data_IF_681729010701
#
_entry.id   IF_681729010701
#
_cell.length_a   1.000
_cell.length_b   1.000
_cell.length_c   1.000
_cell.angle_alpha   90.00
_cell.angle_beta   90.00
_cell.angle_gamma   90.00
#
_symmetry.space_group_name_H-M   'P 1'
#
loop_
_entity.id
_entity.type
_entity.pdbx_description
1 polymer ?
#
# COMPACT_ATOMS: atom_id res chain seq x y z
N UNK A 1 13.19 -7.82 -19.02
CA UNK A 1 12.27 -7.59 -17.89
C UNK A 1 11.27 -8.60 -18.60
N UNK A 2 10.99 -8.90 -16.86
CA UNK A 2 9.52 -10.45 -17.51
C UNK A 2 8.42 -9.31 -17.78
N UNK A 3 8.00 -10.24 -19.03
CA UNK A 3 6.92 -10.16 -19.67
C UNK A 3 5.28 -9.59 -18.69
N UNK A 4 4.76 -8.69 -18.85
CA UNK A 4 3.54 -8.56 -17.87
C UNK A 4 2.15 -8.53 -18.39
N UNK A 5 1.27 -8.75 -18.30
CA UNK A 5 0.29 -8.25 -18.67
C UNK A 5 -1.03 -7.27 -17.65
N UNK A 6 -1.53 -5.64 -18.14
CA UNK A 6 -2.10 -5.02 -17.65
C UNK A 6 -3.41 -4.76 -17.61
N UNK A 7 -4.31 -4.62 -16.82
CA UNK A 7 -5.98 -4.75 -17.14
C UNK A 7 -6.69 -3.67 -16.00
N UNK A 8 -7.59 -2.68 -16.92
CA UNK A 8 -8.10 -2.09 -15.91
C UNK A 8 -9.60 -3.16 -15.29
N UNK A 9 -10.08 -3.43 -14.45
CA UNK A 9 -10.84 -4.69 -13.71
C UNK A 9 -11.42 -4.29 -13.27
N UNK A 10 -13.04 -4.88 -13.25
CA UNK A 10 -13.97 -4.65 -12.01
C UNK A 10 -14.07 -5.43 -10.93
N UNK A 11 -14.53 -5.38 -9.54
CA UNK A 11 -14.06 -6.01 -8.48
C UNK A 11 -15.43 -5.42 -7.32
N UNK A 12 -16.29 -6.63 -6.20
CA UNK A 12 -16.52 -6.09 -5.58
C UNK A 12 -15.92 -5.65 -4.21
N UNK A 13 -16.90 -4.00 -3.70
CA UNK A 13 -16.23 -3.79 -2.74
C UNK A 13 -17.00 -2.83 -1.99
N UNK A 14 -17.37 -2.36 -0.80
CA UNK A 14 -18.50 -1.50 -0.15
C UNK A 14 -19.72 -1.29 -0.68
N UNK A 15 -19.73 -2.57 -1.02
CA UNK A 15 -21.48 -2.83 -1.90
C UNK A 15 -21.57 -2.35 -3.10
N UNK A 16 -20.77 -2.07 -3.67
CA UNK A 16 -20.61 -1.76 -4.91
C UNK A 16 -19.77 -2.67 -5.81
N UNK A 17 -19.67 -2.21 -7.13
CA UNK A 17 -18.58 -2.62 -8.32
C UNK A 17 -17.97 -1.31 -8.18
N UNK A 18 -16.41 -1.68 -8.34
CA UNK A 18 -15.27 -0.93 -8.05
C UNK A 18 -14.31 -0.82 -9.34
N UNK A 19 -13.22 -0.26 -9.51
CA UNK A 19 -12.68 0.01 -10.29
C UNK A 19 -10.96 -0.33 -9.85
N UNK A 20 -10.00 -1.30 -10.71
CA UNK A 20 -8.56 -1.05 -10.15
C UNK A 20 -8.00 -1.22 -11.37
N UNK A 21 -6.37 -0.91 -11.24
CA UNK A 21 -5.58 -1.88 -12.20
C UNK A 21 -4.88 -2.73 -11.96
N UNK A 22 -5.10 -3.78 -12.96
CA UNK A 22 -4.87 -5.27 -12.06
C UNK A 22 -3.28 -5.74 -13.13
N UNK A 23 -1.96 -5.87 -12.55
CA UNK A 23 -1.05 -6.03 -13.17
C UNK A 23 -0.60 -7.66 -12.78
N UNK A 24 -0.14 -8.41 -13.86
CA UNK A 24 -0.23 -9.94 -13.51
C UNK A 24 1.18 -10.44 -14.29
N UNK A 25 2.48 -11.21 -13.71
CA UNK A 25 2.98 -11.33 -14.78
C UNK A 25 2.75 -12.93 -15.39
N UNK A 26 3.66 -12.52 -16.47
CA UNK A 26 3.17 -13.77 -17.42
C UNK A 26 3.91 -14.87 -17.02
N UNK A 27 3.84 -16.11 -17.41
CA UNK A 27 4.10 -17.77 -17.53
C UNK A 27 3.32 -18.38 -16.63
N UNK A 28 3.95 -19.92 -15.95
CA UNK A 28 3.29 -20.68 -14.93
C UNK A 28 3.08 -19.67 -13.55
N UNK A 29 2.17 -19.35 -12.83
CA UNK A 29 2.11 -18.86 -11.70
C UNK A 29 1.95 -20.74 -10.53
N UNK A 30 1.13 -19.83 -9.63
CA UNK A 30 0.78 -19.23 -9.09
C UNK A 30 1.55 -18.26 -8.33
N UNK A 31 1.25 -16.90 -8.04
CA UNK A 31 2.16 -15.93 -7.55
C UNK A 31 1.28 -14.94 -6.34
N UNK A 32 2.78 -14.37 -5.51
CA UNK A 32 2.02 -13.73 -4.36
C UNK A 32 1.23 -12.62 -5.01
N UNK A 33 -0.14 -12.12 -3.90
CA UNK A 33 -0.73 -10.90 -4.56
C UNK A 33 -0.47 -9.94 -3.68
N UNK A 34 -0.36 -8.40 -4.06
CA UNK A 34 -0.25 -7.36 -3.42
C UNK A 34 -1.14 -6.52 -3.82
N UNK A 35 -2.12 -5.74 -2.71
CA UNK A 35 -2.56 -4.78 -2.89
C UNK A 35 -1.85 -2.80 -3.27
N UNK A 36 -1.76 -2.58 -4.07
CA UNK A 36 -1.30 -1.31 -4.01
C UNK A 36 -1.90 0.32 -3.54
N UNK A 37 -1.86 0.62 -2.64
CA UNK A 37 -2.86 2.22 -2.41
C UNK A 37 -2.57 3.35 -3.19
N UNK A 38 -3.37 4.04 -3.41
CA UNK A 38 -2.91 5.14 -4.18
C UNK A 38 -2.30 6.41 -2.94
N UNK A 39 -2.26 7.45 -3.63
CA UNK A 39 -1.76 8.76 -3.09
C UNK A 39 -3.02 9.20 -3.44
N UNK A 40 -2.88 11.08 -2.75
CA UNK A 40 -4.43 11.57 -2.67
C UNK A 40 -4.75 11.92 -4.23
N UNK A 41 -3.76 11.50 -5.20
CA UNK A 41 -3.59 12.13 -6.26
C UNK A 41 -5.14 11.49 -7.10
N UNK A 42 -5.55 10.32 -6.52
CA UNK A 42 -6.52 9.29 -7.58
C UNK A 42 -5.31 7.95 -8.14
N UNK A 43 -6.12 6.98 -8.61
CA UNK A 43 -5.50 6.23 -9.62
C UNK A 43 -4.78 6.37 -10.31
N UNK A 44 -3.50 7.47 -10.17
CA UNK A 44 -2.98 7.94 -11.53
C UNK A 44 -1.56 6.86 -12.08
N UNK A 45 -0.98 7.76 -12.99
CA UNK A 45 0.15 6.71 -13.81
C UNK A 45 0.69 5.98 -12.45
N UNK A 46 1.54 6.93 -11.75
CA UNK A 46 2.83 6.47 -10.42
C UNK A 46 2.14 5.01 -10.23
N UNK A 47 1.38 5.25 -9.49
CA UNK A 47 0.32 4.42 -8.78
C UNK A 47 0.12 3.02 -9.59
N UNK A 48 0.31 2.82 -10.86
CA UNK A 48 -0.36 2.01 -11.84
C UNK A 48 1.01 1.59 -12.44
N UNK A 49 2.00 2.29 -12.60
CA UNK A 49 3.60 2.25 -12.69
C UNK A 49 4.33 1.42 -11.56
N UNK A 50 4.09 1.24 -10.14
CA UNK A 50 4.36 0.63 -9.38
C UNK A 50 3.62 -0.56 -9.23
N UNK A 51 2.49 -0.62 -9.44
CA UNK A 51 1.77 -2.62 -9.61
C UNK A 51 2.52 -2.61 -10.52
N UNK A 52 2.83 -2.53 -11.76
CA UNK A 52 3.78 -3.36 -13.04
C UNK A 52 4.92 -3.50 -12.78
N UNK A 53 5.58 -2.64 -11.74
CA UNK A 53 6.83 -3.14 -11.11
C UNK A 53 6.59 -4.02 -9.88
N UNK A 54 5.63 -4.34 -9.30
CA UNK A 54 5.32 -5.30 -8.49
C UNK A 54 5.01 -6.89 -9.65
N UNK A 55 4.37 -6.18 -10.91
CA UNK A 55 4.19 -7.76 -11.81
C UNK A 55 5.82 -8.11 -12.21
N UNK A 56 6.23 -7.62 -12.54
CA UNK A 56 7.59 -7.70 -13.04
C UNK A 56 8.69 -8.67 -11.97
N UNK A 57 8.29 -7.92 -10.53
CA UNK A 57 9.19 -8.76 -9.89
C UNK A 57 8.79 -9.74 -9.33
N UNK A 58 7.02 -10.54 -10.34
CA UNK A 58 6.69 -11.63 -9.86
C UNK A 58 5.57 -11.42 -8.77
N UNK A 59 4.80 -10.64 -8.86
CA UNK A 59 3.66 -10.93 -8.15
C UNK A 59 2.46 -10.56 -8.08
N UNK A 60 1.20 -10.79 -8.66
CA UNK A 60 -0.22 -10.07 -9.69
C UNK A 60 0.01 -8.67 -8.13
N UNK A 61 -0.43 -7.41 -8.93
CA UNK A 61 -0.98 -6.52 -8.37
C UNK A 61 -1.98 -5.80 -8.31
N UNK A 62 -2.89 -5.40 -7.45
CA UNK A 62 -3.69 -4.75 -7.91
C UNK A 62 -4.33 -3.34 -7.15
N UNK A 63 -4.15 -2.42 -7.86
CA UNK A 63 -4.72 -0.96 -7.68
C UNK A 63 -5.87 -0.30 -7.76
N UNK A 64 -6.65 -0.47 -6.27
CA UNK A 64 -7.87 -0.05 -6.19
C UNK A 64 -8.20 1.34 -6.22
N UNK A 65 -8.78 1.67 -7.09
CA UNK A 65 -8.87 3.30 -7.60
C UNK A 65 -10.36 3.44 -6.54
N UNK A 66 -9.84 4.60 -5.66
CA UNK A 66 -10.45 4.75 -4.27
C UNK A 66 -11.56 6.19 -4.77
N UNK A 67 -11.21 6.81 -5.57
CA UNK A 67 -11.77 7.90 -6.47
C UNK A 67 -13.38 7.86 -7.34
N UNK A 68 -13.33 6.76 -7.81
CA UNK A 68 -14.14 6.62 -8.79
C UNK A 68 -13.98 7.21 -9.87
N UNK A 69 -12.51 6.96 -10.48
CA UNK A 69 -12.39 7.13 -11.91
C UNK A 69 -11.69 8.45 -11.71
N UNK A 70 -11.37 9.66 -10.32
CA UNK A 70 -11.16 11.17 -10.12
C UNK A 70 -9.29 10.70 -10.19
N UNK A 71 -9.24 11.67 -11.04
CA UNK A 71 -7.57 11.92 -11.09
C UNK A 71 -6.95 13.49 -11.18
N UNK A 72 -6.33 13.77 -10.23
CA UNK A 72 -5.93 15.05 -10.54
C UNK A 72 -4.77 15.77 -10.18
N UNK A 73 -4.06 16.37 -10.97
CA UNK A 73 -2.41 17.36 -10.56
C UNK A 73 -2.69 18.47 -9.52
N UNK A 74 -3.75 18.60 -9.23
CA UNK A 74 -3.90 19.48 -8.84
C UNK A 74 -4.56 19.83 -7.32
N UNK A 75 -3.25 20.62 -6.44
CA UNK A 75 -2.96 20.28 -5.09
C UNK A 75 -4.62 20.86 -4.23
N UNK A 76 -5.43 21.61 -4.43
CA UNK A 76 -6.42 21.68 -3.66
C UNK A 76 -7.35 20.72 -4.16
N UNK A 77 -7.61 20.38 -5.56
CA UNK A 77 -8.51 19.14 -5.84
C UNK A 77 -7.95 18.17 -5.55
N UNK A 78 -6.82 17.62 -5.38
CA UNK A 78 -6.83 16.81 -4.73
C UNK A 78 -6.70 16.60 -2.92
N UNK A 79 -7.02 17.81 -2.38
CA UNK A 79 -7.10 18.06 -1.12
C UNK A 79 -8.67 17.79 -0.55
N UNK A 80 -9.83 18.24 -1.79
CA UNK A 80 -10.80 17.92 -1.24
C UNK A 80 -11.19 16.56 -1.60
N UNK A 81 -10.77 16.14 -2.50
CA UNK A 81 -10.93 14.31 -2.73
C UNK A 81 -10.34 13.30 -1.25
N UNK A 82 -9.20 13.84 -1.13
CA UNK A 82 -8.61 13.16 0.52
C UNK A 82 -9.10 13.45 1.30
N UNK A 83 -10.36 14.65 1.47
CA UNK A 83 -10.67 15.35 2.79
C UNK A 83 -12.39 14.33 3.09
N UNK A 84 -12.88 13.83 1.60
CA UNK A 84 -14.35 13.34 1.22
C UNK A 84 -13.77 11.81 1.59
N UNK A 85 -12.58 11.13 1.83
CA UNK A 85 -12.22 10.21 1.61
C UNK A 85 -12.20 9.66 3.19
N UNK A 86 -11.56 10.91 3.85
CA UNK A 86 -11.11 10.93 5.73
C UNK A 86 -12.87 10.47 6.36
N UNK A 87 -13.71 11.71 5.69
CA UNK A 87 -14.80 11.42 6.02
C UNK A 87 -15.84 9.38 5.66
N UNK A 88 -15.10 9.02 5.20
CA UNK A 88 -15.99 7.88 5.00
C UNK A 88 -14.51 6.63 4.59
N UNK A 89 -13.17 6.81 5.77
CA UNK A 89 -12.65 5.95 5.81
C UNK A 89 -12.69 4.11 6.10
N UNK A 90 -13.80 3.98 6.76
CA UNK A 90 -14.49 2.89 6.54
C UNK A 90 -15.10 2.28 5.45
N UNK A 91 -15.39 3.55 4.69
CA UNK A 91 -15.83 2.88 3.29
C UNK A 91 -14.65 2.83 2.26
N UNK A 92 -13.62 3.41 2.47
CA UNK A 92 -12.47 3.64 1.51
C UNK A 92 -11.79 1.81 2.36
N UNK A 93 -11.40 1.62 3.45
CA UNK A 93 -11.31 0.17 3.53
C UNK A 93 -12.32 -1.05 3.21
N UNK A 94 -13.46 -0.63 3.29
CA UNK A 94 -14.34 -1.66 2.50
C UNK A 94 -13.86 -2.18 0.86
N UNK A 95 -13.29 -0.79 0.35
CA UNK A 95 -13.15 -0.96 -1.40
C UNK A 95 -11.93 -2.01 -1.17
N UNK A 96 -10.92 -1.62 -0.42
CA UNK A 96 -9.72 -2.30 0.02
C UNK A 96 -9.92 -3.75 0.49
N UNK A 97 -10.91 -3.92 1.11
CA UNK A 97 -11.16 -5.29 1.28
C UNK A 97 -11.92 -5.98 0.59
N UNK A 98 -12.46 -5.53 -0.61
CA UNK A 98 -13.00 -6.17 -2.02
C UNK A 98 -11.91 -6.22 -2.57
N UNK A 99 -10.87 -5.78 -2.84
CA UNK A 99 -9.50 -5.53 -3.72
C UNK A 99 -8.36 -6.87 -3.19
N UNK A 100 -8.73 -6.89 -1.85
CA UNK A 100 -7.87 -8.02 -1.17
C UNK A 100 -8.95 -9.50 -1.64
N UNK A 101 -10.03 -9.27 -1.35
CA UNK A 101 -10.91 -10.67 -1.82
C UNK A 101 -10.38 -10.98 -3.41
N UNK A 102 -10.97 -10.06 -3.70
CA UNK A 102 -10.48 -10.79 -5.76
C UNK A 102 -9.30 -11.23 -5.87
N UNK A 103 -8.18 -10.83 -5.33
CA UNK A 103 -7.12 -11.20 -5.02
C UNK A 103 -7.02 -12.65 -4.48
N UNK A 104 -7.32 -12.83 -3.30
CA UNK A 104 -7.84 -14.03 -2.78
C UNK A 104 -8.50 -15.24 -3.62
N UNK A 105 -9.58 -14.98 -4.55
CA UNK A 105 -10.37 -15.56 -5.33
C UNK A 105 -9.69 -15.54 -6.81
N UNK A 106 -8.36 -15.07 -7.18
CA UNK A 106 -7.89 -14.83 -8.07
C UNK A 106 -7.15 -16.69 -8.21
N UNK A 107 -7.12 -17.15 -9.46
CA UNK A 107 -6.89 -18.51 -9.90
C UNK A 107 -5.01 -18.33 -9.38
N UNK A 108 -4.43 -17.45 -10.02
CA UNK A 108 -3.19 -17.18 -10.11
C UNK A 108 -2.35 -16.46 -9.01
N UNK A 109 -3.23 -16.16 -7.89
CA UNK A 109 -2.96 -16.11 -6.55
C UNK A 109 -2.63 -16.67 -5.53
N UNK A 110 -1.39 -17.23 -5.08
CA UNK A 110 -1.38 -18.24 -3.85
C UNK A 110 0.47 -17.58 -2.92
N UNK A 111 0.06 -17.77 -2.12
CA UNK A 111 -0.89 -18.19 -0.95
C UNK A 111 -1.89 -16.92 -1.02
N UNK A 112 -3.05 -17.44 -0.03
CA UNK A 112 -4.12 -17.03 0.15
C UNK A 112 -3.95 -15.70 1.34
N UNK A 113 -2.40 -15.10 1.12
CA UNK A 113 -2.79 -13.84 2.41
C UNK A 113 -1.93 -12.94 1.47
N UNK A 114 -2.30 -11.88 1.47
CA UNK A 114 -2.03 -10.67 0.44
C UNK A 114 -1.67 -9.81 1.42
N UNK A 115 -0.09 -9.04 0.74
CA UNK A 115 0.53 -7.75 0.93
C UNK A 115 -0.48 -6.70 0.53
N UNK A 116 -0.30 -5.72 1.44
CA UNK A 116 -0.51 -4.24 1.35
C UNK A 116 0.18 -3.15 1.11
N UNK A 117 0.61 -2.11 0.37
CA UNK A 117 1.35 -1.23 0.22
C UNK A 117 0.70 0.28 -0.29
N UNK A 118 1.20 1.01 0.26
CA UNK A 118 0.32 2.28 -0.44
C UNK A 118 1.47 3.52 0.44
N UNK A 119 0.85 4.83 -0.38
CA UNK A 119 2.03 6.15 -0.25
C UNK A 119 0.99 6.94 0.44
N UNK A 120 1.98 8.16 1.31
CA UNK A 120 1.06 9.02 1.46
C UNK A 120 -0.71 8.96 2.59
N UNK A 121 -1.71 8.93 1.93
CA UNK A 121 -2.85 8.92 2.51
C UNK A 121 -3.25 7.35 2.03
N UNK A 122 -2.71 6.57 1.08
CA UNK A 122 -2.52 5.29 0.87
C UNK A 122 -1.57 4.47 2.32
N UNK A 123 -0.70 5.19 2.53
CA UNK A 123 0.49 4.50 3.71
C UNK A 123 -0.61 4.47 4.65
N UNK A 124 -1.48 5.73 4.81
CA UNK A 124 -2.19 5.67 6.55
C UNK A 124 -3.09 4.76 5.86
N UNK A 125 -3.96 4.22 4.91
CA UNK A 125 -5.16 3.16 4.24
C UNK A 125 -3.91 1.74 5.07
N UNK A 126 -2.89 1.76 4.65
CA UNK A 126 -2.21 0.52 4.58
C UNK A 126 -2.41 0.25 6.46
N UNK A 127 -1.88 1.43 7.29
CA UNK A 127 -1.85 1.19 8.79
C UNK A 127 -3.09 0.31 9.38
N UNK A 128 -4.40 1.23 8.71
CA UNK A 128 -5.57 0.66 8.69
C UNK A 128 -6.18 -0.75 8.14
N UNK A 129 -5.65 -0.96 7.00
CA UNK A 129 -5.77 -2.07 6.74
C UNK A 129 -4.84 -3.49 7.59
N UNK A 130 -4.05 -3.12 8.51
CA UNK A 130 -2.98 -4.40 8.87
C UNK A 130 -4.17 -4.15 9.95
N UNK A 131 -4.59 -3.19 11.13
CA UNK A 131 -5.46 -3.71 11.65
C UNK A 131 -6.53 -3.96 11.88
N UNK A 132 -7.48 -4.00 10.28
CA UNK A 132 -8.79 -3.85 10.93
C UNK A 132 -9.33 -5.13 9.20
N UNK A 133 -8.61 -5.31 8.41
CA UNK A 133 -9.12 -5.95 7.49
C UNK A 133 -8.34 -7.26 7.40
N UNK A 134 -9.10 -8.46 6.63
CA UNK A 134 -8.70 -9.78 6.76
C UNK A 134 -7.48 -10.50 5.53
N UNK A 135 -7.26 -11.35 6.16
CA UNK A 135 -5.96 -12.04 4.53
C UNK A 135 -4.41 -10.93 4.44
N UNK A 136 -4.22 -9.96 5.72
CA UNK A 136 -3.04 -9.23 5.61
C UNK A 136 -2.26 -10.39 5.56
N UNK A 137 -1.02 -11.03 4.87
CA UNK A 137 0.19 -11.80 4.94
C UNK A 137 1.55 -10.48 5.34
N UNK A 138 1.89 -9.65 4.64
CA UNK A 138 2.37 -8.54 5.42
C UNK A 138 1.93 -6.68 4.99
N UNK A 139 2.44 -5.47 5.81
CA UNK A 139 1.89 -4.43 5.41
C UNK A 139 3.42 -3.59 5.36
N UNK A 140 3.23 -2.41 4.10
CA UNK A 140 4.63 -1.57 3.97
C UNK A 140 3.58 -0.33 4.02
N UNK A 141 3.52 0.27 5.34
CA UNK A 141 2.88 2.13 4.76
C UNK A 141 4.36 2.84 4.65
N UNK A 142 4.05 3.37 3.58
CA UNK A 142 5.07 4.52 3.13
C UNK A 142 4.79 6.23 3.48
N UNK A 143 5.22 6.58 4.02
CA UNK A 143 5.26 7.60 4.54
C UNK A 143 3.56 8.49 4.84
N UNK A 144 2.86 7.53 5.53
CA UNK A 144 1.87 7.23 5.74
C UNK A 144 0.80 8.11 6.56
N UNK A 145 0.35 9.30 6.53
CA UNK A 145 -0.67 9.95 7.36
C UNK A 145 -2.17 9.89 7.29
N UNK A 146 -2.81 10.33 8.45
CA UNK A 146 -4.27 9.73 8.54
C UNK A 146 -4.56 9.36 9.83
N UNK A 147 -5.97 9.19 10.51
CA UNK A 147 -6.45 8.86 11.50
C UNK A 147 -5.85 8.13 12.35
N UNK A 148 -5.66 8.51 13.81
CA UNK A 148 -4.46 7.48 14.48
C UNK A 148 -5.54 6.27 14.69
N UNK A 149 -4.55 5.40 15.04
CA UNK A 149 -4.91 3.93 15.25
C UNK A 149 -4.93 4.02 16.94
N UNK A 150 -5.78 3.36 17.41
CA UNK A 150 -6.75 3.36 18.77
C UNK A 150 -5.40 2.16 18.90
N UNK A 151 -4.11 2.39 20.39
CA UNK A 151 -3.69 1.48 20.79
C UNK A 151 -4.30 -0.41 20.68
N UNK A 152 -5.70 -0.23 21.26
CA UNK A 152 -6.29 -1.36 20.89
C UNK A 152 -6.82 -2.24 19.26
N UNK A 153 -6.61 -1.50 18.97
CA UNK A 153 -6.23 -1.36 16.96
C UNK A 153 -5.10 -1.91 16.70
N UNK A 154 -4.20 -1.60 17.10
CA UNK A 154 -2.62 -1.71 16.66
C UNK A 154 -2.38 -3.06 17.59
N UNK A 155 -3.20 -3.51 18.41
CA UNK A 155 -2.94 -5.04 18.65
C UNK A 155 -4.21 -5.94 18.18
N UNK A 156 -4.15 -5.78 17.25
CA UNK A 156 -5.39 -6.15 16.25
C UNK A 156 -3.97 -6.71 15.21
N UNK A 157 -2.85 -6.20 14.54
CA UNK A 157 -1.81 -6.24 13.38
C UNK A 157 -1.70 -7.43 13.99
N UNK A 158 -1.83 -8.66 13.22
CA UNK A 158 -0.87 -9.67 12.98
C UNK A 158 0.08 -10.15 12.35
N UNK A 159 0.04 -9.10 10.99
CA UNK A 159 0.63 -9.44 9.89
C UNK A 159 2.53 -8.40 10.03
N UNK A 160 3.73 -8.90 9.78
CA UNK A 160 4.93 -8.23 9.90
C UNK A 160 4.37 -6.41 8.95
N UNK A 161 4.83 -5.72 9.75
CA UNK A 161 5.23 -4.23 9.06
C UNK A 161 6.57 -3.82 8.90
N UNK A 162 6.37 -3.21 7.45
CA UNK A 162 8.01 -2.44 7.68
C UNK A 162 7.45 -0.99 7.46
N UNK A 163 7.82 -0.21 8.18
CA UNK A 163 7.15 1.33 8.29
C UNK A 163 8.26 2.08 7.32
N UNK A 164 7.62 2.36 6.41
CA UNK A 164 8.65 3.64 5.90
C UNK A 164 8.55 5.44 5.67
N UNK A 165 9.50 6.12 6.01
CA UNK A 165 9.29 7.72 6.34
C UNK A 165 10.35 8.21 6.04
N UNK A 166 10.48 9.65 5.71
CA UNK A 166 11.53 10.46 5.60
C UNK A 166 11.86 11.51 6.68
N UNK A 167 12.49 11.83 7.24
CA UNK A 167 13.17 12.31 8.28
C UNK A 167 13.36 13.95 7.83
N UNK A 168 13.06 14.36 6.68
CA UNK A 168 12.65 15.31 5.95
C UNK A 168 11.11 16.22 5.93
N UNK A 169 10.07 14.87 6.31
CA UNK A 169 8.95 14.77 5.85
C UNK A 169 8.45 15.80 6.51
N UNK A 170 7.71 17.02 6.52
CA UNK A 170 6.71 17.98 7.05
C UNK A 170 5.75 17.44 7.46
N UNK A 171 4.64 16.85 6.93
CA UNK A 171 3.58 16.27 7.16
C UNK A 171 3.22 15.04 7.82
N UNK A 172 4.18 14.29 7.86
CA UNK A 172 4.67 13.39 8.71
C UNK A 172 5.44 13.07 9.61
N UNK A 173 5.73 13.33 10.27
CA UNK A 173 6.80 13.58 10.98
C UNK A 173 7.55 12.08 11.88
N UNK A 174 9.56 12.53 11.91
CA UNK A 174 9.84 11.33 12.85
C UNK A 174 9.58 11.18 14.07
N UNK A 175 8.70 12.28 14.33
CA UNK A 175 8.18 11.87 15.83
C UNK A 175 7.23 10.98 15.78
N UNK A 176 5.87 11.38 14.74
CA UNK A 176 4.79 10.07 14.09
C UNK A 176 5.82 9.10 14.02
N UNK A 177 6.68 8.84 13.30
CA UNK A 177 7.62 7.54 13.33
C UNK A 177 7.33 6.85 14.39
N UNK A 178 8.23 7.74 14.79
CA UNK A 178 8.93 6.83 16.33
C UNK A 178 7.57 6.42 17.78
N UNK A 179 6.56 7.54 17.33
CA UNK A 179 5.23 7.25 18.08
C UNK A 179 4.92 5.67 17.20
N UNK A 180 4.40 5.40 16.30
CA UNK A 180 3.92 3.84 15.88
C UNK A 180 5.05 2.81 16.16
N UNK A 181 6.59 2.94 15.96
CA UNK A 181 7.20 2.14 16.42
C UNK A 181 6.90 1.76 18.08
N UNK A 182 6.81 2.99 18.71
CA UNK A 182 6.55 2.48 19.87
C UNK A 182 5.28 1.69 20.17
N UNK A 183 4.15 2.42 19.56
CA UNK A 183 2.92 1.13 19.76
C UNK A 183 2.96 -0.19 19.22
N UNK A 184 3.70 -0.49 18.48
CA UNK A 184 4.05 -2.02 17.85
C UNK A 184 4.98 -2.42 18.59
N UNK A 185 6.14 -2.25 19.36
CA UNK A 185 6.78 -2.49 20.18
C UNK A 185 5.86 -3.22 21.73
N UNK A 186 5.27 -2.16 22.09
CA UNK A 186 4.12 -2.68 23.14
C UNK A 186 2.87 -3.52 23.29
N UNK A 187 2.64 -3.55 21.39
CA UNK A 187 1.96 -4.50 21.20
C UNK A 187 2.23 -6.11 20.97
N UNK A 188 3.84 -5.87 20.67
CA UNK A 188 4.81 -6.98 19.89
C UNK A 188 4.18 -7.59 19.06
N UNK A 189 4.59 -6.43 18.08
CA UNK A 189 4.31 -6.61 16.93
C UNK A 189 5.27 -7.10 15.68
N UNK A 190 5.77 -7.87 15.59
CA UNK A 190 6.70 -7.93 14.48
C UNK A 190 6.74 -6.64 13.19
N UNK A 191 7.91 -5.65 13.35
CA UNK A 191 7.77 -4.92 12.41
C UNK A 191 9.39 -4.45 12.39
N UNK A 192 9.71 -3.43 11.53
CA UNK A 192 10.78 -2.48 11.39
C UNK A 192 10.58 -1.20 10.89
N UNK A 193 11.29 0.04 11.35
CA UNK A 193 10.80 1.47 11.32
C UNK A 193 12.21 1.77 10.84
N UNK A 194 11.90 2.23 9.06
CA UNK A 194 13.07 2.95 8.77
C UNK A 194 12.79 4.70 8.23
N UNK A 195 13.58 5.16 8.87
CA UNK A 195 13.19 6.53 8.73
C UNK A 195 14.45 7.05 7.98
N UNK A 196 14.64 7.47 6.66
CA UNK A 196 15.60 7.98 5.82
C UNK A 196 15.75 9.34 6.19
N UNK A 197 17.37 9.57 6.61
CA UNK A 197 17.80 10.95 6.80
C UNK A 197 17.48 12.02 5.92
N UNK A 198 17.77 11.75 4.30
CA UNK A 198 17.55 12.86 3.23
C UNK A 198 16.09 12.73 2.61
N UNK A 199 15.49 12.06 3.02
CA UNK A 199 13.77 11.47 2.72
C UNK A 199 13.24 13.00 3.15
N UNK A 200 12.32 13.09 2.06
CA UNK A 200 11.30 14.24 2.13
C UNK A 200 9.49 12.95 2.04
N UNK A 201 8.53 14.11 2.17
CA UNK A 201 7.60 13.45 1.84
C UNK A 201 7.38 13.11 0.21
N UNK A 202 6.80 11.78 0.12
CA UNK A 202 6.22 11.35 -1.39
C UNK A 202 7.71 11.39 -2.19
N UNK A 203 9.08 10.82 -1.29
CA UNK A 203 9.92 10.54 -1.88
C UNK A 203 10.24 9.39 -2.40
N UNK A 204 9.44 8.61 -2.86
CA UNK A 204 9.27 7.28 -3.83
C UNK A 204 8.65 7.52 -4.70
N UNK A 205 8.02 9.11 -5.20
CA UNK A 205 6.89 9.35 -6.74
C UNK A 205 8.13 9.77 -7.21
N UNK A 206 8.98 9.21 -8.29
CA UNK A 206 9.39 9.62 -9.45
C UNK A 206 8.79 10.54 -10.49
N UNK A 207 7.57 10.62 -10.18
CA UNK A 207 6.90 11.77 -10.76
C UNK A 207 6.68 13.24 -10.00
N UNK A 208 7.19 13.35 -8.88
CA UNK A 208 7.19 14.45 -8.10
C UNK A 208 8.95 15.05 -7.14
N UNK A 209 8.90 16.70 -7.70
CA UNK A 209 10.40 17.25 -7.15
C UNK A 209 11.01 16.15 -5.73
N UNK A 210 10.23 15.88 -4.94
CA UNK A 210 10.74 15.29 -3.84
C UNK A 210 11.38 14.00 -3.96
N UNK A 211 11.33 13.16 -5.10
CA UNK A 211 11.85 12.28 -5.57
C UNK A 211 13.39 11.68 -5.10
N UNK A 212 13.37 10.81 -4.52
CA UNK A 212 14.76 10.14 -4.11
C UNK A 212 15.05 9.08 -4.74
N UNK A 213 16.03 8.62 -5.74
CA UNK A 213 16.18 7.85 -6.49
C UNK A 213 16.75 6.64 -5.73
N UNK A 214 18.06 6.68 -4.86
CA UNK A 214 18.59 5.83 -3.79
C UNK A 214 17.57 5.52 -2.84
N UNK A 215 16.90 6.33 -2.26
CA UNK A 215 16.08 5.90 -0.87
C UNK A 215 15.27 5.27 -1.73
N UNK A 216 14.32 5.61 -2.63
CA UNK A 216 13.40 5.22 -3.33
C UNK A 216 13.97 3.40 -3.59
N UNK A 217 15.07 3.46 -4.00
CA UNK A 217 15.67 2.10 -4.99
C UNK A 217 16.09 1.12 -3.28
N UNK A 218 16.11 1.78 -2.38
CA UNK A 218 16.40 0.67 -0.95
C UNK A 218 15.25 0.64 -0.74
N UNK A 219 14.62 1.63 -0.33
CA UNK A 219 12.72 1.15 0.52
C UNK A 219 12.22 -0.21 -0.37
N UNK A 220 11.86 0.17 -1.72
CA UNK A 220 11.57 -1.09 -2.84
C UNK A 220 12.30 -2.40 -2.64
N UNK A 221 13.47 -2.26 -2.54
CA UNK A 221 14.29 -3.56 -2.02
C UNK A 221 13.92 -3.98 -0.95
N UNK A 222 13.90 -3.59 0.01
CA UNK A 222 13.17 -3.58 1.68
C UNK A 222 11.78 -4.36 1.69
N UNK A 223 10.64 -3.72 0.69
CA UNK A 223 9.64 -4.11 0.56
C UNK A 223 9.43 -5.34 -0.08
N UNK A 224 10.44 -5.52 -0.89
CA UNK A 224 10.21 -6.63 -2.07
C UNK A 224 10.95 -8.34 -0.97
N UNK A 225 11.78 -7.35 -0.19
CA UNK A 225 12.24 -8.65 0.71
C UNK A 225 11.24 -9.37 1.69
N UNK A 226 10.67 -8.48 2.59
CA UNK A 226 9.38 -8.76 2.93
C UNK A 226 8.88 -9.56 2.45
N UNK A 227 7.77 -8.99 1.70
CA UNK A 227 6.71 -9.74 1.23
C UNK A 227 7.15 -11.40 0.34
N UNK A 228 8.51 -11.28 -0.21
CA UNK A 228 8.77 -12.29 -0.50
C UNK A 228 9.26 -13.43 0.52
N UNK A 229 9.58 -12.93 1.83
CA UNK A 229 9.63 -13.69 2.93
C UNK A 229 8.58 -14.06 3.38
N UNK A 230 7.43 -13.78 3.68
CA UNK A 230 6.07 -13.42 3.69
C UNK A 230 4.87 -14.14 3.13
N UNK A 231 5.19 -13.96 1.56
CA UNK A 231 4.00 -14.14 0.69
C UNK A 231 4.28 -15.48 -0.30
N UNK A 232 5.68 -15.47 0.04
CA UNK A 232 6.15 -16.63 -1.02
C UNK A 232 6.35 -18.03 -0.08
N UNK A 233 5.41 -19.07 -0.42
CA UNK A 233 5.83 -20.35 0.49
C UNK A 233 7.02 -21.00 0.19
N UNK A 234 8.00 -21.50 0.90
CA UNK A 234 9.21 -21.99 1.13
C UNK A 234 8.73 -23.05 0.41
N UNK A 235 8.48 -23.57 -0.63
CA UNK A 235 8.61 -24.89 -1.43
C UNK A 235 9.13 -26.19 -0.87
#
# INVERSE_FOLDING_TARGET
>A
MSDISTHMISFEGAGKSNQGHLAVPTGAGPWPGVVVIQEWWGLEAHIKDVANRFAAAGFVALAPDLYDGKVTTEPDEAQKLAMSLRQNWDKALAVIQGAINFLVDHDDVAPKKIGVTGFCMGGGLTWHAAAKLKQIGAAVPFYGGGPELSPADVAKIKAPVLAIFGALDQGVSPEVANQRDRMMNLANIPHETIIYPNAQHAFFNDTRAAYNAETAADAWQRMLALFKDTLVTSQ
#
